data_IF_281380581473
#
_entry.id   IF_281380581473
#
_cell.length_a   1.000
_cell.length_b   1.000
_cell.length_c   1.000
_cell.angle_alpha   90.00
_cell.angle_beta   90.00
_cell.angle_gamma   90.00
#
_symmetry.space_group_name_H-M   'P 1'
#
loop_
_entity.id
_entity.type
_entity.pdbx_description
1 polymer ?
#
# COMPACT_ATOMS: atom_id res chain seq x y z
N UNK A 1 -0.91 9.64 -6.61
CA UNK A 1 -2.04 8.61 -6.50
C UNK A 1 -1.52 8.19 -5.28
N UNK A 2 -3.43 7.66 -4.58
CA UNK A 2 -2.89 7.68 -3.01
C UNK A 2 -3.40 6.38 -3.11
N UNK A 3 -2.26 5.59 -1.84
CA UNK A 3 -2.52 4.44 -1.32
C UNK A 3 -4.20 3.54 -1.34
N UNK A 4 -4.86 4.43 -0.99
CA UNK A 4 -6.48 4.00 -1.54
C UNK A 4 -6.83 3.56 -2.78
N UNK A 5 -6.33 4.29 -3.81
CA UNK A 5 -6.76 4.14 -5.11
C UNK A 5 -5.84 3.14 -5.60
N UNK A 6 -5.01 2.81 -4.93
CA UNK A 6 -3.64 1.59 -5.33
C UNK A 6 -4.19 0.44 -4.85
N UNK A 7 -4.93 0.31 -4.06
CA UNK A 7 -5.48 -0.82 -3.35
C UNK A 7 -7.07 -1.64 -4.12
N UNK A 8 -7.68 -0.08 -4.36
CA UNK A 8 -9.00 -0.58 -5.38
C UNK A 8 -8.43 -0.60 -6.74
N UNK A 9 -7.30 -0.42 -7.38
CA UNK A 9 -6.89 -0.48 -9.23
C UNK A 9 -6.21 -2.23 -8.59
N UNK A 10 -5.65 -2.43 -7.30
CA UNK A 10 -4.94 -3.95 -7.52
C UNK A 10 -6.08 -4.70 -7.05
N UNK A 11 -6.70 -4.47 -5.98
CA UNK A 11 -7.81 -5.34 -6.00
C UNK A 11 -6.91 -5.89 -4.40
N UNK A 12 -8.63 -5.13 -3.37
CA UNK A 12 -8.39 -5.72 -2.25
C UNK A 12 -7.70 -6.73 -1.12
N UNK A 13 -8.35 -7.64 -1.79
CA UNK A 13 -7.68 -9.29 -1.60
C UNK A 13 -5.71 -9.72 -1.90
N UNK A 14 -5.63 -9.33 -2.99
CA UNK A 14 -4.72 -9.23 -3.67
C UNK A 14 -3.62 -8.34 -2.36
N UNK A 15 -4.03 -7.66 -2.41
CA UNK A 15 -3.03 -6.62 -1.12
C UNK A 15 -3.16 -7.44 0.51
N UNK A 16 -4.08 -8.09 0.33
CA UNK A 16 -4.48 -8.89 1.85
C UNK A 16 -3.33 -9.71 1.69
N UNK A 17 -3.23 -10.64 0.57
CA UNK A 17 -2.20 -11.68 0.42
C UNK A 17 -0.64 -11.00 0.19
N UNK A 18 -0.82 -9.71 0.47
CA UNK A 18 1.02 -9.15 -0.34
C UNK A 18 1.37 -8.79 0.96
N UNK A 19 0.73 -8.32 1.84
CA UNK A 19 0.95 -7.55 3.12
C UNK A 19 2.05 -8.58 4.72
N UNK A 20 1.07 -9.78 4.94
CA UNK A 20 1.67 -10.54 5.40
C UNK A 20 3.50 -10.69 5.59
N UNK A 21 4.13 -10.99 4.22
CA UNK A 21 5.41 -11.15 4.01
C UNK A 21 6.40 -9.48 4.23
N UNK A 22 5.32 -8.48 4.67
CA UNK A 22 6.04 -7.30 4.36
C UNK A 22 6.28 -7.34 5.76
N UNK A 23 5.79 -8.03 7.16
CA UNK A 23 5.87 -7.54 8.06
C UNK A 23 7.39 -8.26 8.51
N UNK A 24 7.78 -7.48 9.81
CA UNK A 24 9.34 -7.97 9.74
C UNK A 24 9.05 -8.17 11.50
N UNK A 25 9.49 -8.85 12.18
CA UNK A 25 8.93 -9.57 13.52
C UNK A 25 10.32 -8.88 14.40
N UNK A 26 10.46 -8.35 15.00
CA UNK A 26 11.29 -7.19 16.02
C UNK A 26 11.28 -7.75 17.47
N UNK A 27 12.25 -7.01 18.30
CA UNK A 27 12.14 -7.15 19.64
C UNK A 27 11.39 -6.09 19.76
N UNK A 28 10.34 -6.19 21.09
CA UNK A 28 9.76 -5.14 21.41
C UNK A 28 10.10 -4.01 22.34
N UNK A 29 11.42 -4.44 22.81
CA UNK A 29 12.25 -3.33 23.45
C UNK A 29 12.40 -1.99 23.00
N UNK A 30 12.49 -2.08 21.56
CA UNK A 30 12.71 -0.75 20.84
C UNK A 30 11.39 0.36 20.85
N UNK A 31 12.23 1.35 21.52
CA UNK A 31 11.12 2.35 21.87
C UNK A 31 11.20 3.45 20.71
N UNK A 32 10.58 3.03 19.53
CA UNK A 32 10.04 4.17 18.42
C UNK A 32 9.47 5.21 18.75
N UNK A 33 9.62 6.45 18.45
CA UNK A 33 8.70 7.34 18.12
C UNK A 33 7.19 7.21 18.18
N UNK A 34 6.57 7.43 18.62
CA UNK A 34 4.96 7.26 18.91
C UNK A 34 4.13 8.23 18.99
N UNK A 35 3.51 8.44 18.14
CA UNK A 35 2.72 9.26 17.48
C UNK A 35 1.06 8.70 17.96
N UNK A 36 0.71 7.92 17.74
CA UNK A 36 -0.64 6.78 18.52
C UNK A 36 -0.21 5.37 18.93
N UNK A 37 -0.48 5.20 20.22
CA UNK A 37 -0.81 4.03 21.23
C UNK A 37 -2.32 3.80 21.41
N UNK A 38 -2.59 2.34 20.64
CA UNK A 38 -3.76 2.05 20.79
C UNK A 38 -4.03 0.46 21.00
N UNK A 39 -5.26 0.13 20.58
CA UNK A 39 -4.67 -1.80 21.30
C UNK A 39 -6.26 -2.47 20.08
N UNK A 40 -5.66 -3.48 20.05
CA UNK A 40 -6.40 -4.38 18.60
C UNK A 40 -8.19 -4.14 18.78
N UNK A 41 -8.87 -3.45 19.70
CA UNK A 41 -10.34 -3.59 19.65
C UNK A 41 -10.68 -2.59 19.30
N UNK A 42 -9.87 -0.80 18.88
CA UNK A 42 -10.22 0.06 18.86
C UNK A 42 -10.78 0.34 17.45
N UNK A 43 -11.84 0.92 16.96
CA UNK A 43 -12.39 0.98 15.54
C UNK A 43 -11.24 1.81 14.59
N UNK A 44 -11.31 1.18 13.37
CA UNK A 44 -10.21 2.22 12.78
C UNK A 44 -10.56 3.36 12.27
N UNK A 45 -11.87 3.53 12.12
CA UNK A 45 -12.36 5.08 12.03
C UNK A 45 -11.65 5.87 13.40
N UNK A 46 -11.51 5.54 14.81
CA UNK A 46 -11.41 5.89 15.81
C UNK A 46 -9.79 6.32 15.92
N UNK A 47 -9.28 5.90 15.36
CA UNK A 47 -7.35 5.18 14.97
C UNK A 47 -7.24 6.46 14.48
N UNK A 48 -8.00 6.65 12.84
CA UNK A 48 -7.62 7.45 11.72
C UNK A 48 -8.13 9.43 12.38
N UNK A 49 -9.12 9.34 13.05
CA UNK A 49 -9.36 10.21 13.69
C UNK A 49 -8.88 10.88 14.34
N UNK A 50 -8.07 10.01 15.40
CA UNK A 50 -7.11 10.21 16.85
C UNK A 50 -5.63 10.74 15.83
N UNK A 51 -5.28 9.98 14.38
CA UNK A 51 -4.12 10.14 14.03
C UNK A 51 -4.15 12.03 13.33
N UNK A 52 -5.25 12.04 12.78
CA UNK A 52 -6.07 13.32 11.90
C UNK A 52 -5.77 14.87 13.39
N UNK A 53 -6.31 14.52 14.24
CA UNK A 53 -6.36 15.12 15.28
C UNK A 53 -4.58 15.92 15.50
N UNK A 54 -4.22 14.39 16.27
CA UNK A 54 -2.31 14.48 16.06
C UNK A 54 -1.68 15.04 15.44
N UNK A 55 -1.53 14.85 14.11
CA UNK A 55 -0.83 15.49 13.08
C UNK A 55 -1.29 16.75 12.60
N UNK A 56 -2.46 17.52 12.98
CA UNK A 56 -3.22 18.66 12.47
C UNK A 56 -3.17 19.92 13.56
N UNK A 57 -3.22 19.24 14.79
CA UNK A 57 -3.38 20.24 15.93
C UNK A 57 -2.32 21.32 16.40
N UNK A 58 -1.17 21.29 15.99
CA UNK A 58 -0.18 21.67 16.19
C UNK A 58 0.75 22.51 14.95
N UNK A 59 -0.07 22.96 14.08
CA UNK A 59 1.08 23.22 12.34
C UNK A 59 -0.66 24.65 11.77
N UNK A 60 0.53 25.27 12.42
CA UNK A 60 0.12 26.88 11.63
C UNK A 60 0.70 27.04 9.90
N UNK A 61 1.55 26.01 9.63
CA UNK A 61 2.77 26.11 8.52
C UNK A 61 1.82 25.29 7.57
N UNK A 62 1.56 25.85 6.51
CA UNK A 62 0.29 25.24 5.58
C UNK A 62 1.27 23.54 4.93
N UNK A 63 2.57 23.81 4.72
CA UNK A 63 3.22 22.38 3.90
C UNK A 63 3.50 21.52 4.88
N UNK A 64 3.51 21.81 6.33
CA UNK A 64 3.32 20.68 7.50
C UNK A 64 2.19 20.07 7.54
N UNK A 65 0.99 20.40 7.23
CA UNK A 65 -0.40 20.30 7.04
C UNK A 65 -0.50 19.07 6.04
N UNK A 66 0.08 20.14 4.70
CA UNK A 66 -0.07 19.17 3.45
C UNK A 66 0.72 17.72 3.44
N UNK A 67 1.86 17.74 4.31
CA UNK A 67 2.75 16.53 4.63
C UNK A 67 2.05 15.82 5.72
N UNK A 68 1.25 16.15 6.50
CA UNK A 68 0.36 15.09 7.68
C UNK A 68 -0.22 15.00 6.94
N UNK A 69 -1.59 15.46 6.15
CA UNK A 69 -2.66 14.99 5.46
C UNK A 69 -2.39 14.12 4.25
N UNK A 70 -1.06 14.16 3.37
CA UNK A 70 -0.71 13.39 2.51
C UNK A 70 -0.09 11.77 3.26
N UNK A 71 0.37 11.76 4.42
CA UNK A 71 0.85 10.65 5.36
C UNK A 71 -0.63 9.62 6.09
N UNK A 72 -1.80 10.78 6.17
CA UNK A 72 -2.82 9.81 6.86
C UNK A 72 -3.78 9.75 5.61
N UNK A 73 -3.67 10.66 4.41
CA UNK A 73 -4.31 9.41 3.12
C UNK A 73 -3.33 8.17 2.67
N UNK A 74 -2.49 7.75 3.12
CA UNK A 74 -1.36 6.81 2.87
C UNK A 74 -1.66 5.93 3.61
N UNK A 75 -1.91 5.98 5.27
CA UNK A 75 -2.08 5.26 5.99
C UNK A 75 -3.20 4.77 6.53
N UNK A 76 -4.48 5.85 6.42
CA UNK A 76 -5.94 5.33 6.88
C UNK A 76 -6.34 3.95 5.81
N UNK A 77 -6.11 3.21 4.68
CA UNK A 77 -6.33 2.58 4.18
C UNK A 77 -5.77 1.31 4.71
N UNK A 78 -4.21 1.01 5.07
CA UNK A 78 -4.03 0.05 5.33
C UNK A 78 -4.23 0.24 7.00
N UNK A 79 -5.08 0.80 7.69
CA UNK A 79 -5.52 0.98 9.34
C UNK A 79 -6.74 0.08 8.95
N UNK A 80 -7.35 0.45 7.98
CA UNK A 80 -8.86 -0.06 7.91
C UNK A 80 -8.85 -1.41 7.57
N UNK A 81 -7.52 -1.74 6.86
CA UNK A 81 -7.35 -3.32 6.74
C UNK A 81 -7.20 -4.15 7.61
N UNK A 82 -6.37 -3.16 8.78
CA UNK A 82 -5.87 -3.86 9.96
C UNK A 82 -6.14 -5.57 10.60
N UNK A 83 -7.67 -5.34 10.79
CA UNK A 83 -8.36 -6.32 11.16
C UNK A 83 -7.97 -7.43 9.99
N UNK A 84 -8.66 -7.43 8.84
CA UNK A 84 -8.51 -8.32 7.66
C UNK A 84 -7.08 -8.73 7.15
N UNK A 85 -6.26 -8.30 7.90
CA UNK A 85 -4.60 -8.87 7.66
C UNK A 85 -4.50 -10.27 8.20
N UNK A 86 -4.42 -11.12 7.61
CA UNK A 86 -3.98 -12.72 8.06
C UNK A 86 -2.93 -12.84 8.63
N UNK A 87 -2.33 -12.09 9.76
CA UNK A 87 -1.08 -12.61 10.30
C UNK A 87 -1.70 -12.65 11.83
N UNK A 88 -0.78 -13.13 12.27
CA UNK A 88 -0.92 -14.01 13.73
C UNK A 88 -0.95 -13.10 15.07
N UNK A 89 -1.52 -11.94 14.87
CA UNK A 89 -1.82 -11.09 15.89
C UNK A 89 -1.16 -11.45 17.44
N UNK A 90 -1.80 -12.48 17.74
CA UNK A 90 -2.12 -13.09 18.66
C UNK A 90 -1.05 -13.83 19.80
N UNK A 91 0.44 -14.18 18.82
CA UNK A 91 1.49 -14.51 18.56
C UNK A 91 2.36 -13.10 19.41
N UNK A 92 1.77 -11.96 19.17
CA UNK A 92 2.90 -10.82 19.20
C UNK A 92 2.35 -9.96 20.22
N UNK A 93 3.49 -8.99 21.19
CA UNK A 93 2.94 -8.42 21.77
C UNK A 93 2.22 -7.02 21.47
N UNK A 94 2.93 -6.61 20.20
CA UNK A 94 2.39 -5.31 19.78
C UNK A 94 2.32 -5.24 18.18
N UNK A 95 1.67 -5.21 18.03
CA UNK A 95 1.69 -4.75 16.22
C UNK A 95 1.89 -2.89 15.92
N UNK A 96 2.93 -2.72 14.98
CA UNK A 96 3.29 -1.47 14.49
C UNK A 96 3.13 -0.63 12.64
N UNK A 97 2.91 -0.35 13.07
CA UNK A 97 2.60 0.47 11.41
C UNK A 97 3.49 1.74 11.83
N UNK A 98 4.75 2.16 10.92
CA UNK A 98 5.78 2.64 10.59
C UNK A 98 5.34 3.80 9.17
N UNK A 99 5.37 5.56 9.41
CA UNK A 99 5.97 6.09 8.11
C UNK A 99 7.42 6.35 7.83
N UNK A 100 8.30 5.98 6.92
CA UNK A 100 9.15 7.07 7.03
C UNK A 100 10.21 6.47 7.85
N UNK A 101 10.30 5.53 8.99
CA UNK A 101 11.01 4.85 9.84
C UNK A 101 10.73 6.03 11.34
N UNK A 102 9.95 7.00 11.50
CA UNK A 102 9.26 8.13 12.53
C UNK A 102 8.05 8.38 12.83
N UNK A 103 7.71 7.91 12.36
CA UNK A 103 6.23 8.10 12.37
C UNK A 103 5.21 6.77 12.96
N UNK A 104 4.70 6.65 14.03
CA UNK A 104 4.67 5.23 14.20
C UNK A 104 3.33 4.99 15.43
N UNK A 105 2.35 4.03 14.34
CA UNK A 105 0.93 3.93 15.34
C UNK A 105 1.42 2.17 15.48
N UNK A 106 1.07 2.57 17.02
CA UNK A 106 1.28 0.90 17.75
C UNK A 106 0.17 0.73 18.47
N UNK A 107 -0.36 -0.82 17.81
CA UNK A 107 -1.47 -1.76 18.71
C UNK A 107 -0.90 -2.55 19.77
N UNK A 108 -1.36 -2.59 20.47
CA UNK A 108 -1.23 -3.25 21.83
C UNK A 108 -2.03 -4.46 21.64
N UNK A 109 -1.28 -5.58 22.13
CA UNK A 109 -2.30 -7.01 22.56
C UNK A 109 -2.62 -6.86 24.04
N UNK A 110 -4.02 -6.81 24.26
CA UNK A 110 -4.66 -6.66 25.94
C UNK A 110 -4.52 -8.47 25.69
N UNK A 111 -4.49 -9.32 25.01
CA UNK A 111 -4.34 -10.73 26.08
C UNK A 111 -2.88 -10.89 26.74
N UNK A 112 -1.78 -10.15 25.93
CA UNK A 112 -0.39 -10.20 27.23
C UNK A 112 -0.40 -11.81 26.30
N UNK A 113 0.60 -11.33 25.33
CA UNK A 113 1.40 -13.02 25.08
C UNK A 113 2.34 -12.92 25.35
N UNK A 114 2.86 -12.45 26.22
CA UNK A 114 4.82 -12.15 26.84
C UNK A 114 5.18 -12.56 25.59
N UNK A 115 5.25 -12.61 24.38
CA UNK A 115 6.69 -13.04 23.85
C UNK A 115 7.47 -11.93 23.41
N UNK A 116 7.57 -11.04 24.09
CA UNK A 116 9.04 -10.24 23.81
C UNK A 116 8.73 -9.33 22.19
N UNK A 117 8.40 -10.10 21.71
CA UNK A 117 7.86 -9.53 20.12
C UNK A 117 7.10 -8.80 19.98
N UNK A 118 7.47 -8.10 18.77
CA UNK A 118 6.52 -7.05 17.72
C UNK A 118 6.54 -7.18 16.20
N UNK A 119 5.31 -7.48 15.41
CA UNK A 119 5.07 -6.92 14.33
C UNK A 119 5.45 -5.41 13.73
N UNK A 120 6.27 -4.99 12.69
CA UNK A 120 6.58 -3.98 12.11
C UNK A 120 5.77 -3.97 10.43
N UNK A 121 5.38 -3.17 10.56
CA UNK A 121 5.26 -2.76 8.64
C UNK A 121 5.68 -1.32 8.62
N UNK A 122 6.24 -0.99 7.39
CA UNK A 122 6.77 0.40 7.10
C UNK A 122 5.63 0.82 5.77
N UNK A 123 4.80 1.37 6.00
CA UNK A 123 3.84 1.76 5.05
C UNK A 123 3.92 2.23 3.61
N UNK A 124 5.30 2.99 4.16
CA UNK A 124 5.96 3.94 2.28
C UNK A 124 6.40 2.23 1.79
N UNK A 125 7.11 0.94 2.41
CA UNK A 125 7.61 0.34 1.62
C UNK A 125 6.27 -0.28 0.95
N UNK A 126 5.02 -0.52 1.91
CA UNK A 126 3.86 -0.74 0.77
C UNK A 126 3.58 -0.06 0.20
N UNK A 127 3.62 1.55 0.08
CA UNK A 127 2.73 2.26 -0.94
C UNK A 127 4.19 2.08 -2.49
N UNK A 128 5.18 1.76 -1.94
CA UNK A 128 6.21 1.62 -2.94
C UNK A 128 6.10 0.37 -4.06
N UNK A 129 5.92 -0.47 -3.40
CA UNK A 129 5.51 -2.16 -3.91
C UNK A 129 4.27 -1.88 -4.78
N UNK A 130 2.59 -1.24 -3.79
CA UNK A 130 1.70 -1.22 -4.97
C UNK A 130 2.51 0.09 -5.83
N UNK A 131 3.08 0.92 -5.90
CA UNK A 131 3.33 1.63 -6.73
C UNK A 131 3.72 0.92 -7.88
N UNK A 132 4.94 -0.19 -7.60
CA UNK A 132 5.83 -1.03 -8.83
C UNK A 132 4.76 -1.49 -9.37
N UNK A 133 4.44 -2.38 -8.14
CA UNK A 133 2.99 -3.11 -9.34
C UNK A 133 2.36 -2.48 -10.02
N UNK A 134 1.68 -1.31 -10.11
CA UNK A 134 1.26 -0.62 -10.37
C UNK A 134 1.50 -0.26 -12.02
N UNK A 135 3.20 0.24 -12.06
CA UNK A 135 4.04 0.75 -12.64
C UNK A 135 4.05 -0.69 -14.32
N UNK A 136 4.30 -1.58 -13.42
CA UNK A 136 4.37 -2.67 -14.14
C UNK A 136 3.04 -3.16 -15.02
N UNK A 137 2.61 -3.12 -14.45
CA UNK A 137 1.37 -3.52 -15.21
C UNK A 137 0.97 -2.40 -16.09
N UNK A 138 0.63 -1.13 -16.07
CA UNK A 138 0.77 -0.04 -17.09
C UNK A 138 1.71 -0.20 -18.25
N UNK A 139 3.03 -0.15 -18.14
CA UNK A 139 4.38 -0.94 -18.90
C UNK A 139 3.83 -1.98 -19.70
N UNK A 140 3.11 -3.10 -19.05
CA UNK A 140 2.87 -3.90 -19.90
C UNK A 140 1.96 -4.03 -20.68
N UNK A 141 0.97 -3.55 -20.57
CA UNK A 141 -0.45 -3.08 -21.24
C UNK A 141 0.23 -2.14 -22.21
N UNK A 142 1.27 -1.35 -21.92
CA UNK A 142 1.33 -0.42 -23.25
C UNK A 142 2.05 -0.87 -23.97
N UNK A 143 3.19 -1.74 -23.72
CA UNK A 143 3.93 -2.94 -24.34
C UNK A 143 3.17 -3.77 -24.95
N UNK A 144 2.08 -4.46 -25.00
CA UNK A 144 1.14 -5.64 -25.33
C UNK A 144 0.15 -4.74 -26.32
N UNK A 145 -0.30 -3.56 -26.37
CA UNK A 145 -1.30 -2.63 -27.08
C UNK A 145 -0.34 -2.11 -28.17
N UNK A 146 0.68 -1.64 -28.04
CA UNK A 146 2.02 -1.33 -28.96
C UNK A 146 1.98 -2.43 -29.80
N UNK A 147 2.55 -3.90 -29.64
CA UNK A 147 2.85 -4.94 -30.39
C UNK A 147 1.61 -5.15 -30.94
N UNK A 148 -0.09 -5.38 -30.50
CA UNK A 148 -1.09 -5.10 -31.24
C UNK A 148 -0.97 -4.05 -32.72
N UNK A 149 -0.77 -3.37 -31.94
CA UNK A 149 -0.93 -2.11 -33.13
C UNK A 149 -0.03 -2.34 -34.19
N UNK A 150 1.46 -2.39 -33.71
CA UNK A 150 2.43 -2.78 -34.66
C UNK A 150 2.30 -4.25 -35.89
N UNK A 151 1.39 -5.52 -35.49
CA UNK A 151 1.27 -6.65 -35.62
C UNK A 151 0.04 -6.41 -36.60
N UNK A 152 -1.05 -5.44 -36.46
CA UNK A 152 -2.07 -5.13 -37.17
C UNK A 152 -1.60 -4.27 -38.69
N UNK A 153 -1.14 -3.43 -38.56
CA UNK A 153 -0.72 -2.81 -39.46
C UNK A 153 0.86 -3.55 -40.27
N UNK A 154 1.48 -4.68 -39.91
CA UNK A 154 2.49 -5.39 -40.68
C UNK A 154 1.61 -6.07 -41.45
N UNK A 155 0.43 -6.66 -40.99
CA UNK A 155 -0.85 -7.70 -41.44
C UNK A 155 -1.50 -6.88 -42.88
N UNK A 156 -2.31 -5.78 -42.30
CA UNK A 156 -2.46 -4.88 -43.59
C UNK A 156 -1.23 -4.46 -44.41
N UNK A 157 -0.53 -3.91 -44.09
CA UNK A 157 0.47 -4.08 -45.31
C UNK A 157 0.93 -5.52 -46.09
N UNK A 158 0.76 -6.14 -45.68
CA UNK A 158 0.77 -7.71 -46.44
C UNK A 158 -0.33 -8.11 -47.22
N UNK A 159 -1.02 -7.69 -46.47
CA UNK A 159 -2.34 -8.08 -46.97
C UNK A 159 -2.69 -7.32 -48.52
N UNK A 160 -2.64 -5.78 -48.18
CA UNK A 160 -2.51 -4.94 -49.51
C UNK A 160 -2.03 -5.24 -50.62
N UNK A 161 0.22 -5.87 -50.20
CA UNK A 161 0.58 -6.39 -50.85
C UNK A 161 0.62 -7.32 -51.59
N UNK A 162 -0.54 -8.76 -51.13
CA UNK A 162 -0.57 -9.85 -51.82
C UNK A 162 -2.51 -9.51 -52.79
N UNK A 163 -3.24 -8.69 -52.55
CA UNK A 163 -4.22 -8.29 -53.16
C UNK A 163 -3.48 -7.45 -54.57
N UNK A 164 -2.68 -6.61 -54.84
CA UNK A 164 -1.86 -5.71 -55.76
C UNK A 164 -1.06 -7.13 -56.58
N UNK A 165 -0.60 -7.91 -56.08
CA UNK A 165 0.40 -9.01 -56.71
C UNK A 165 -1.03 -10.09 -57.77
N UNK A 166 -2.32 -9.94 -56.30
CA UNK A 166 -2.82 -10.47 -57.30
C UNK A 166 -3.88 -10.07 -58.71
N UNK A 167 -4.04 -8.91 -58.58
CA UNK A 167 -4.70 -8.49 -59.80
C UNK A 167 -4.03 -7.92 -60.66
N UNK A 168 -2.29 -8.33 -60.35
CA UNK A 168 -1.53 -7.89 -61.88
C UNK A 168 -0.95 -9.59 -62.17
N UNK A 169 -1.57 -10.61 -61.97
CA UNK A 169 -1.47 -11.72 -62.43
C UNK A 169 -2.31 -12.24 -63.31
#
# INVERSE_FOLDING_TARGET
MTTRRQIEDFGKNNVLDLLPPLFKMVDTSENPNILLDTNYFVSPGSVIDSLYITLTSGHSDYEKSKKSIKMIQNLSPLIELFDEIPIDKTSVDTVVFSYGEKNVIRYKNLSNPQSGKSLYLDIQDVHNLLTDLHTHRVVRRILIDGLTVCGLVIFVYVLRKLFFIAQYS
#
